data_IF_349052466036
#
_entry.id   IF_349052466036
#
_cell.length_a   1.000
_cell.length_b   1.000
_cell.length_c   1.000
_cell.angle_alpha   90.00
_cell.angle_beta   90.00
_cell.angle_gamma   90.00
#
_symmetry.space_group_name_H-M   'P 1'
#
loop_
_entity.id
_entity.type
_entity.pdbx_description
1 polymer ?
#
# COMPACT_ATOMS: atom_id res chain seq x y z
N UNK A 1 -35.48 -10.18 16.36
CA UNK A 1 -34.13 -9.91 16.49
C UNK A 1 -33.60 -10.15 17.70
N UNK A 2 -33.00 -11.46 18.05
CA UNK A 2 -32.06 -11.59 19.28
C UNK A 2 -30.66 -11.15 19.04
N UNK A 3 -30.33 -10.33 19.99
CA UNK A 3 -28.43 -9.85 20.16
C UNK A 3 -28.43 -10.39 21.15
N UNK A 4 -27.61 -10.91 21.19
CA UNK A 4 -26.40 -11.65 22.72
C UNK A 4 -25.80 -10.94 22.83
N UNK A 5 -25.13 -10.49 24.24
CA UNK A 5 -24.31 -9.89 24.99
C UNK A 5 -22.83 -10.08 24.77
N UNK A 6 -22.69 -11.42 24.46
CA UNK A 6 -21.48 -12.15 23.84
C UNK A 6 -20.95 -11.58 22.50
N UNK A 7 -21.98 -11.52 21.73
CA UNK A 7 -22.32 -11.21 20.37
C UNK A 7 -21.20 -9.82 20.27
N UNK A 8 -21.61 -8.90 21.12
CA UNK A 8 -20.79 -7.95 21.19
C UNK A 8 -19.60 -7.67 21.66
N UNK A 9 -19.39 -8.76 22.72
CA UNK A 9 -17.78 -9.11 23.98
C UNK A 9 -16.54 -9.40 22.38
N UNK A 10 -17.44 -10.00 21.54
CA UNK A 10 -16.51 -11.03 20.52
C UNK A 10 -16.47 -9.78 19.42
N UNK A 11 -17.09 -8.99 19.25
CA UNK A 11 -17.05 -8.12 18.01
C UNK A 11 -17.73 -8.45 16.53
N UNK A 12 -18.77 -9.57 16.84
CA UNK A 12 -19.38 -10.17 15.88
C UNK A 12 -20.14 -9.06 14.70
N UNK A 13 -19.65 -9.42 13.06
CA UNK A 13 -20.18 -8.34 12.62
C UNK A 13 -21.26 -9.59 11.66
N UNK A 14 -22.11 -9.35 10.62
CA UNK A 14 -23.28 -9.69 10.13
C UNK A 14 -21.95 -10.43 9.10
N UNK A 15 -22.74 -11.99 9.38
CA UNK A 15 -21.63 -13.06 8.32
C UNK A 15 -21.40 -14.33 9.20
N UNK A 16 -20.72 -15.36 8.90
CA UNK A 16 -20.38 -16.48 9.27
C UNK A 16 -19.58 -16.49 9.73
N UNK A 17 -18.22 -16.01 10.01
CA UNK A 17 -17.03 -16.00 10.42
C UNK A 17 -16.81 -14.66 11.81
N UNK A 18 -16.27 -15.47 12.71
CA UNK A 18 -16.12 -14.44 13.67
C UNK A 18 -14.53 -13.60 13.35
N UNK A 19 -14.63 -12.16 13.87
CA UNK A 19 -13.84 -11.13 13.31
C UNK A 19 -12.01 -11.70 13.14
N UNK A 20 -11.94 -12.53 14.71
CA UNK A 20 -10.60 -13.26 14.44
C UNK A 20 -10.13 -14.24 13.16
N UNK A 21 -11.88 -14.91 12.75
CA UNK A 21 -10.97 -15.99 12.00
C UNK A 21 -11.01 -15.00 10.18
N UNK A 22 -11.58 -14.03 9.88
CA UNK A 22 -11.90 -13.33 8.90
C UNK A 22 -10.46 -12.58 8.82
N UNK A 23 -9.58 -12.00 10.13
CA UNK A 23 -8.49 -11.63 9.65
C UNK A 23 -7.80 -12.43 9.57
N UNK A 24 -7.62 -14.20 9.80
CA UNK A 24 -6.41 -15.30 9.63
C UNK A 24 -6.97 -15.40 8.62
N UNK A 25 -8.01 -15.25 7.56
CA UNK A 25 -8.27 -15.58 6.35
C UNK A 25 -7.35 -14.59 5.85
N UNK A 26 -7.72 -13.15 5.79
CA UNK A 26 -7.34 -12.34 4.71
C UNK A 26 -5.53 -12.28 4.92
N UNK A 27 -5.08 -12.57 6.20
CA UNK A 27 -4.07 -12.17 6.75
C UNK A 27 -2.80 -13.73 6.12
N UNK A 28 -3.75 -14.62 5.76
CA UNK A 28 -2.85 -15.48 5.12
C UNK A 28 -2.88 -15.54 3.26
N UNK A 29 -4.31 -15.47 3.06
CA UNK A 29 -4.45 -15.52 1.78
C UNK A 29 -3.87 -14.25 0.67
N UNK A 30 -3.41 -12.94 1.45
CA UNK A 30 -2.54 -12.05 0.80
C UNK A 30 -0.92 -12.25 0.26
N UNK A 31 -0.51 -13.52 0.86
CA UNK A 31 0.49 -13.76 0.32
C UNK A 31 0.95 -14.79 0.15
N UNK A 32 0.04 -15.99 0.23
CA UNK A 32 -0.16 -17.62 -0.46
C UNK A 32 -1.45 -17.32 -1.35
N UNK A 33 -1.22 -18.89 -2.12
CA UNK A 33 -2.20 -19.26 -3.16
C UNK A 33 -3.40 -19.53 -2.13
N UNK A 34 -4.56 -19.18 -2.19
CA UNK A 34 -5.60 -19.55 -1.51
C UNK A 34 -5.85 -20.98 -1.14
N UNK A 35 -5.27 -22.01 -2.34
CA UNK A 35 -5.54 -23.50 -1.61
C UNK A 35 -4.86 -23.76 -0.62
N UNK A 36 -3.36 -23.00 -0.62
CA UNK A 36 -3.00 -23.06 0.71
C UNK A 36 -3.27 -22.32 1.77
N UNK A 37 -3.95 -21.37 1.65
CA UNK A 37 -4.72 -20.80 2.87
C UNK A 37 -5.70 -21.26 3.42
N UNK A 38 -6.12 -21.99 2.14
CA UNK A 38 -7.84 -23.01 2.90
C UNK A 38 -6.99 -24.01 3.98
N UNK A 39 -5.73 -24.76 3.41
CA UNK A 39 -5.11 -26.07 4.44
C UNK A 39 -4.72 -25.55 5.43
N UNK A 40 -4.39 -24.19 5.86
CA UNK A 40 -3.59 -23.65 6.72
C UNK A 40 -4.83 -22.66 7.80
N UNK A 41 -5.60 -22.68 7.50
CA UNK A 41 -6.60 -22.29 7.81
C UNK A 41 -7.61 -23.81 8.64
N UNK A 42 -7.68 -24.31 8.27
CA UNK A 42 -7.96 -25.68 8.45
C UNK A 42 -7.49 -26.32 9.27
N UNK A 43 -5.97 -26.27 9.62
CA UNK A 43 -5.11 -27.22 10.28
C UNK A 43 -4.90 -26.15 11.80
N UNK A 44 -4.65 -24.94 11.56
CA UNK A 44 -4.44 -24.28 12.61
C UNK A 44 -6.36 -23.73 13.37
N UNK A 45 -6.85 -23.84 13.01
CA UNK A 45 -8.29 -23.41 13.56
C UNK A 45 -9.35 -24.39 13.44
N UNK A 46 -8.85 -25.54 12.72
CA UNK A 46 -10.44 -26.05 12.64
C UNK A 46 -11.21 -25.93 11.69
N UNK A 47 -11.36 -24.57 11.12
CA UNK A 47 -12.30 -24.06 10.21
C UNK A 47 -11.74 -24.37 8.96
N UNK A 48 -12.91 -25.12 8.28
CA UNK A 48 -13.36 -25.87 6.88
C UNK A 48 -14.11 -24.75 6.03
N UNK A 49 -13.41 -24.45 5.09
CA UNK A 49 -13.79 -23.23 4.08
C UNK A 49 -13.82 -23.82 2.55
N UNK A 50 -14.29 -23.17 1.44
CA UNK A 50 -13.71 -23.29 0.98
C UNK A 50 -13.03 -22.21 -0.09
N UNK A 51 -12.39 -22.41 -1.29
CA UNK A 51 -11.13 -21.73 -1.95
C UNK A 51 -11.82 -20.40 -2.55
N UNK A 52 -13.11 -20.60 -3.01
CA UNK A 52 -13.99 -19.50 -3.60
C UNK A 52 -14.68 -18.58 -2.13
N UNK A 53 -14.37 -19.05 -0.71
CA UNK A 53 -15.00 -18.23 0.06
C UNK A 53 -13.91 -17.36 0.83
N UNK A 54 -12.26 -18.30 0.43
CA UNK A 54 -11.04 -17.26 0.72
C UNK A 54 -11.10 -16.36 -0.02
N UNK A 55 -11.03 -16.29 -1.36
CA UNK A 55 -11.10 -15.49 -1.86
C UNK A 55 -11.97 -14.63 -2.12
N UNK A 56 -13.22 -14.94 -1.73
CA UNK A 56 -14.30 -13.66 -1.96
C UNK A 56 -13.95 -12.82 -0.79
N UNK A 57 -13.76 -13.65 0.35
CA UNK A 57 -13.65 -12.60 1.35
C UNK A 57 -11.82 -11.57 1.48
N UNK A 58 -11.25 -11.79 0.89
CA UNK A 58 -10.12 -11.46 0.84
C UNK A 58 -10.17 -10.58 -0.41
N UNK A 59 -11.26 -10.45 -1.40
CA UNK A 59 -11.60 -9.37 -2.39
C UNK A 59 -12.34 -8.51 -1.50
N UNK A 60 -12.89 -8.53 -0.34
CA UNK A 60 -13.87 -8.37 0.15
C UNK A 60 -13.57 -6.73 0.91
N UNK A 61 -12.49 -7.45 1.80
CA UNK A 61 -11.51 -6.64 2.23
C UNK A 61 -10.79 -6.01 1.73
N UNK A 62 -10.03 -6.09 0.48
CA UNK A 62 -9.55 -5.54 -0.38
C UNK A 62 -9.43 -4.48 -1.10
N UNK A 63 -11.11 -4.29 -1.40
CA UNK A 63 -11.86 -3.48 -1.77
C UNK A 63 -12.08 -2.26 -0.56
N UNK A 64 -12.54 -3.07 0.51
CA UNK A 64 -13.01 -1.98 1.86
C UNK A 64 -11.63 -1.28 1.76
N UNK A 65 -10.55 -1.95 1.87
CA UNK A 65 -9.16 -1.35 2.39
C UNK A 65 -8.88 -0.06 1.29
N UNK A 66 -8.83 -0.44 -0.33
CA UNK A 66 -8.93 0.39 -0.81
C UNK A 66 -9.75 1.81 -0.76
N UNK A 67 -10.97 1.26 -0.71
CA UNK A 67 -12.24 2.67 -0.37
C UNK A 67 -11.71 3.86 0.76
N UNK A 68 -11.40 2.67 1.91
CA UNK A 68 -10.78 3.88 2.59
C UNK A 68 -9.83 4.69 2.73
N UNK A 69 -8.81 3.98 1.91
CA UNK A 69 -7.38 4.40 1.56
C UNK A 69 -7.62 5.93 0.46
N UNK A 70 -8.54 5.69 -0.66
CA UNK A 70 -9.32 6.00 -1.54
C UNK A 70 -9.71 7.35 -0.81
N UNK A 71 -10.60 7.43 0.32
CA UNK A 71 -11.68 8.51 0.95
C UNK A 71 -10.33 9.34 1.53
N UNK A 72 -9.32 8.64 2.20
CA UNK A 72 -8.23 9.58 2.81
C UNK A 72 -7.41 10.62 2.16
N UNK A 73 -6.97 9.95 1.11
CA UNK A 73 -6.15 10.47 -0.10
C UNK A 73 -6.93 11.91 -0.77
N UNK A 74 -8.38 11.72 -0.63
CA UNK A 74 -8.99 12.94 -1.49
C UNK A 74 -9.46 13.89 -0.60
N UNK A 75 -8.95 13.46 0.76
CA UNK A 75 -9.66 14.87 2.46
C UNK A 75 -8.05 15.25 2.03
N UNK A 76 -8.79 16.45 2.64
CA UNK A 76 -7.68 17.50 2.74
C UNK A 76 -7.16 16.95 4.14
N UNK A 77 -5.33 16.83 4.14
CA UNK A 77 -5.07 16.93 5.52
C UNK A 77 -4.05 17.51 5.82
N UNK A 78 -4.15 17.87 7.19
CA UNK A 78 -3.43 18.24 7.99
C UNK A 78 -1.20 17.71 7.57
N UNK A 79 -1.05 18.40 6.61
CA UNK A 79 0.64 17.68 6.38
C UNK A 79 1.07 17.63 7.71
N UNK A 80 2.22 16.86 7.70
CA UNK A 80 2.74 16.35 8.72
C UNK A 80 4.26 17.19 9.15
N UNK A 81 4.45 17.98 9.63
CA UNK A 81 5.69 19.32 9.45
C UNK A 81 7.16 18.40 9.18
N UNK A 82 7.70 18.40 7.64
CA UNK A 82 8.81 17.89 7.17
C UNK A 82 9.38 18.81 6.62
N UNK A 83 10.82 18.89 6.69
CA UNK A 83 11.88 19.41 5.87
C UNK A 83 12.44 18.86 4.88
N UNK A 84 12.78 17.46 5.14
CA UNK A 84 13.45 16.45 3.90
C UNK A 84 12.56 15.14 4.00
N UNK A 85 12.53 15.40 2.72
CA UNK A 85 11.28 13.37 2.14
C UNK A 85 12.48 13.05 1.61
N UNK A 86 12.42 11.77 1.32
CA UNK A 86 12.76 10.60 0.43
C UNK A 86 11.56 10.28 -0.14
N UNK A 87 11.57 10.19 -1.27
CA UNK A 87 10.83 9.42 -2.21
C UNK A 87 11.02 8.51 -3.60
N UNK A 88 10.28 7.06 -3.21
CA UNK A 88 10.88 6.19 -4.69
C UNK A 88 9.25 5.67 -5.04
N UNK A 89 8.96 6.74 -6.45
CA UNK A 89 8.40 5.79 -7.52
C UNK A 89 9.10 4.36 -8.02
N UNK A 90 8.09 3.78 -8.22
CA UNK A 90 8.69 2.60 -8.88
C UNK A 90 7.45 1.93 -9.65
N UNK A 91 7.86 0.52 -10.51
CA UNK A 91 6.71 0.05 -11.29
C UNK A 91 6.63 -1.33 -10.92
N UNK A 92 5.37 -2.50 -10.49
CA UNK A 92 6.06 -3.76 -10.43
C UNK A 92 4.91 -4.70 -10.93
N UNK A 93 5.53 -5.24 -12.27
CA UNK A 93 5.16 -6.37 -12.83
C UNK A 93 4.08 -7.17 -12.21
N UNK A 94 2.88 -7.15 -12.43
CA UNK A 94 2.32 -8.82 -11.60
C UNK A 94 1.71 -9.40 -12.77
N UNK A 95 1.70 -10.99 -12.72
CA UNK A 95 1.17 -11.85 -13.55
C UNK A 95 -0.39 -11.88 -13.44
N UNK A 96 -1.03 -11.68 -14.27
CA UNK A 96 -2.49 -11.61 -14.19
C UNK A 96 -2.67 -13.09 -14.74
N UNK A 97 -4.05 -13.49 -15.76
CA UNK A 97 -4.53 -15.03 -15.81
C UNK A 97 -3.85 -14.98 -17.19
N UNK A 98 -3.68 -15.90 -18.10
CA UNK A 98 -3.51 -15.91 -19.35
C UNK A 98 -2.69 -15.47 -20.10
N UNK A 99 -1.33 -15.62 -18.74
CA UNK A 99 -0.32 -14.41 -19.71
C UNK A 99 -0.60 -13.07 -19.77
N UNK A 100 -1.25 -12.58 -19.24
CA UNK A 100 -1.67 -11.08 -19.22
C UNK A 100 -0.53 -10.53 -17.72
N UNK A 101 0.11 -9.69 -18.29
CA UNK A 101 1.08 -8.55 -17.19
C UNK A 101 0.30 -7.56 -17.20
N UNK A 102 -0.18 -7.22 -15.89
CA UNK A 102 -0.06 -5.60 -15.25
C UNK A 102 0.67 -4.88 -14.51
N UNK A 103 0.74 -3.72 -14.68
CA UNK A 103 2.33 -3.03 -13.57
C UNK A 103 1.28 -2.40 -12.71
N UNK A 104 1.72 -2.48 -11.20
CA UNK A 104 1.42 -1.85 -10.16
C UNK A 104 2.41 -0.78 -10.14
N UNK A 105 1.44 0.31 -10.15
CA UNK A 105 2.65 1.67 -9.51
C UNK A 105 2.45 1.95 -8.40
N UNK A 106 3.31 2.47 -7.49
CA UNK A 106 3.61 2.48 -6.18
C UNK A 106 4.85 4.05 -5.83
N UNK A 107 4.65 3.72 -4.91
CA UNK A 107 5.23 5.77 -4.19
C UNK A 107 5.57 5.42 -2.92
N UNK A 108 6.62 5.43 -2.56
CA UNK A 108 6.92 5.38 -0.78
C UNK A 108 7.70 6.68 -0.92
N UNK A 109 7.06 7.17 0.61
CA UNK A 109 7.31 8.52 0.81
C UNK A 109 7.66 8.34 2.38
N UNK A 110 9.18 8.71 2.58
CA UNK A 110 9.51 8.33 3.83
C UNK A 110 10.05 10.15 4.44
N UNK A 111 10.83 10.54 5.62
CA UNK A 111 11.55 11.53 6.38
C UNK A 111 12.61 10.70 6.41
N UNK A 112 13.67 12.01 5.89
CA UNK A 112 15.49 11.83 6.46
C UNK A 112 15.63 12.40 7.66
N UNK A 113 15.72 11.54 8.56
CA UNK A 113 16.59 12.35 9.77
C UNK A 113 18.29 12.44 9.52
N UNK A 114 18.23 13.89 10.15
CA UNK A 114 19.95 13.90 10.21
C UNK A 114 20.37 13.02 10.59
N UNK A 115 21.66 12.19 9.66
CA UNK A 115 22.84 11.42 10.28
C UNK A 115 23.61 12.11 11.89
N UNK A 116 23.45 11.21 13.17
CA UNK A 116 24.50 11.43 14.15
C UNK A 116 26.16 11.26 13.30
N UNK A 117 27.04 12.07 14.10
CA UNK A 117 28.17 11.55 13.22
C UNK A 117 29.18 10.27 13.63
N UNK A 118 28.88 9.55 12.42
CA UNK A 118 29.17 7.83 12.65
C UNK A 118 28.38 6.93 12.40
N UNK A 119 26.72 7.59 12.63
CA UNK A 119 25.77 6.23 12.04
C UNK A 119 25.58 6.53 10.87
N UNK A 120 24.73 5.79 10.09
CA UNK A 120 23.89 5.55 8.75
C UNK A 120 22.67 6.60 9.00
N UNK A 121 22.53 7.21 7.77
CA UNK A 121 20.93 8.06 7.82
C UNK A 121 20.15 6.59 7.52
N UNK A 122 18.81 6.77 7.91
CA UNK A 122 17.98 6.24 7.64
C UNK A 122 16.26 7.00 7.69
N UNK A 123 15.58 5.91 6.92
CA UNK A 123 14.38 7.31 6.17
C UNK A 123 13.15 6.49 7.20
N UNK A 124 12.49 7.34 8.25
CA UNK A 124 11.94 6.87 8.64
C UNK A 124 10.32 7.17 8.98
N UNK A 125 9.02 7.24 9.39
CA UNK A 125 7.78 7.58 9.20
C UNK A 125 7.56 6.66 7.56
N UNK A 126 8.02 5.60 7.22
CA UNK A 126 7.83 5.03 5.76
C UNK A 126 6.14 5.20 5.22
N UNK A 127 5.64 5.41 4.49
CA UNK A 127 3.95 5.14 4.22
C UNK A 127 4.04 4.49 2.66
N UNK A 128 3.22 3.68 2.00
CA UNK A 128 3.43 3.96 0.56
C UNK A 128 1.32 4.32 -0.25
N UNK A 129 1.77 4.58 -1.30
CA UNK A 129 0.60 4.25 -2.44
C UNK A 129 0.49 3.28 -3.75
N UNK A 130 0.09 2.36 -3.77
CA UNK A 130 0.16 1.69 -4.94
C UNK A 130 -1.08 1.60 -5.52
N UNK A 131 -1.22 1.46 -6.81
CA UNK A 131 -2.72 1.21 -7.29
C UNK A 131 -2.38 0.65 -9.36
N UNK A 132 -2.66 -0.27 -9.36
CA UNK A 132 -2.66 -1.08 -11.06
C UNK A 132 -3.81 0.00 -11.30
N UNK A 133 -3.24 1.07 -12.37
CA UNK A 133 -3.80 1.75 -12.98
C UNK A 133 -2.94 2.77 -13.79
N UNK A 134 -3.96 3.56 -14.65
CA UNK A 134 -3.02 4.08 -15.55
C UNK A 134 -2.27 5.56 -15.12
N UNK A 135 -0.85 5.52 -15.66
CA UNK A 135 -0.26 6.48 -15.10
C UNK A 135 -0.76 7.69 -14.27
N UNK A 136 -1.41 8.77 -15.43
CA UNK A 136 -2.50 9.46 -14.97
C UNK A 136 -2.55 9.83 -13.85
N UNK A 137 -4.02 8.40 -13.82
CA UNK A 137 -5.09 8.58 -12.65
C UNK A 137 -4.33 7.79 -11.77
N UNK A 138 -2.80 7.24 -11.70
CA UNK A 138 -2.22 6.72 -10.50
C UNK A 138 -1.24 8.34 -9.55
N UNK A 139 -1.11 9.09 -11.03
CA UNK A 139 0.01 10.46 -10.55
C UNK A 139 -1.33 11.35 -9.54
N UNK A 140 -2.88 11.33 -10.07
CA UNK A 140 -3.58 11.76 -9.12
C UNK A 140 -4.30 11.75 -7.90
N UNK A 141 -4.23 10.31 -7.78
CA UNK A 141 -4.53 10.05 -6.65
C UNK A 141 -3.54 9.66 -5.71
N UNK A 142 -2.11 9.54 -6.23
CA UNK A 142 -1.15 9.75 -5.02
C UNK A 142 -0.82 10.75 -4.46
N UNK A 143 -1.23 12.02 -5.22
CA UNK A 143 -0.97 13.49 -5.02
C UNK A 143 -1.58 13.46 -3.28
N UNK A 144 -2.78 12.52 -2.92
CA UNK A 144 -3.44 12.53 -1.33
C UNK A 144 -2.18 12.41 -0.21
N UNK A 145 -1.59 10.99 -0.58
CA UNK A 145 -0.72 10.83 -0.09
C UNK A 145 0.68 11.32 -0.28
N UNK A 146 0.97 12.16 -0.91
CA UNK A 146 1.99 13.28 -1.51
C UNK A 146 2.23 14.85 -0.54
N UNK A 147 0.32 14.98 -0.09
CA UNK A 147 0.15 16.14 0.55
C UNK A 147 0.07 15.77 2.26
N UNK A 148 -0.65 14.62 2.01
CA UNK A 148 -0.48 13.86 3.70
C UNK A 148 1.32 13.91 4.53
N UNK A 149 1.90 13.16 3.44
CA UNK A 149 3.49 13.93 4.16
C UNK A 149 4.22 14.89 3.98
N UNK A 150 3.08 15.76 3.67
CA UNK A 150 3.67 17.13 3.43
C UNK A 150 4.64 17.60 2.13
N UNK A 151 4.45 16.77 1.56
CA UNK A 151 5.39 17.08 0.33
C UNK A 151 5.62 18.37 -0.36
N UNK A 152 4.38 19.24 -0.64
CA UNK A 152 4.51 20.88 -1.15
C UNK A 152 5.06 21.59 0.42
N UNK A 153 4.91 21.19 1.87
CA UNK A 153 6.15 22.11 2.47
C UNK A 153 7.78 21.63 2.56
N UNK A 154 7.79 19.94 1.76
CA UNK A 154 8.84 19.86 1.93
C UNK A 154 10.07 21.27 1.71
N UNK A 155 11.00 21.14 2.14
CA UNK A 155 12.01 22.47 1.87
C UNK A 155 13.17 21.84 1.15
N UNK A 156 13.30 20.40 1.16
CA UNK A 156 13.88 19.30 -0.07
C UNK A 156 13.08 18.18 -0.19
N UNK A 157 13.76 17.65 -1.46
CA UNK A 157 12.48 16.01 -1.96
C UNK A 157 13.69 15.74 -2.93
N UNK A 158 14.29 14.45 -2.26
CA UNK A 158 15.11 13.38 -3.08
C UNK A 158 14.06 12.26 -3.33
N UNK A 159 14.47 12.13 -5.03
CA UNK A 159 13.73 11.06 -5.45
C UNK A 159 14.82 10.10 -5.61
N UNK A 160 14.65 8.81 -5.00
CA UNK A 160 14.76 7.69 -5.64
C UNK A 160 14.20 6.90 -6.95
N UNK A 161 15.43 6.56 -7.76
CA UNK A 161 14.18 6.01 -9.34
C UNK A 161 14.78 5.40 -9.93
N UNK A 162 14.66 4.30 -10.69
CA UNK A 162 14.95 3.84 -11.95
C UNK A 162 15.27 4.57 -13.62
N UNK A 163 14.60 5.59 -13.44
CA UNK A 163 14.45 6.50 -14.83
C UNK A 163 13.49 6.25 -15.74
N UNK A 164 12.41 5.61 -15.16
CA UNK A 164 11.29 5.56 -15.98
C UNK A 164 10.62 6.57 -16.66
N UNK A 165 10.34 7.27 -17.92
CA UNK A 165 9.48 7.97 -18.45
C UNK A 165 8.30 8.46 -17.37
N UNK A 166 7.84 7.46 -16.90
CA UNK A 166 6.33 7.96 -16.16
C UNK A 166 6.78 8.71 -14.68
N UNK A 167 8.07 7.86 -14.28
CA UNK A 167 8.39 8.34 -12.92
C UNK A 167 8.76 10.03 -13.23
N UNK A 168 9.55 10.18 -14.40
CA UNK A 168 9.55 11.57 -14.80
C UNK A 168 8.68 12.27 -14.40
N UNK A 169 7.33 11.64 -15.22
CA UNK A 169 6.23 12.89 -15.59
C UNK A 169 5.34 12.84 -14.09
N UNK A 170 5.35 12.15 -12.85
CA UNK A 170 5.13 11.62 -11.83
C UNK A 170 5.87 12.90 -11.09
N UNK A 171 6.82 13.48 -11.07
CA UNK A 171 7.91 13.99 -10.34
C UNK A 171 7.39 15.21 -10.92
N UNK A 172 7.13 15.61 -12.17
CA UNK A 172 7.02 17.01 -12.72
C UNK A 172 5.77 17.51 -12.36
N UNK A 173 4.85 16.53 -12.25
CA UNK A 173 3.56 17.07 -11.38
C UNK A 173 3.51 17.11 -9.66
N UNK A 174 4.01 16.14 -9.30
CA UNK A 174 4.23 16.48 -7.57
C UNK A 174 5.26 17.55 -7.32
N UNK A 175 6.45 18.03 -7.72
CA UNK A 175 7.78 18.46 -7.51
C UNK A 175 8.95 18.60 -8.53
N UNK A 176 8.40 19.25 -9.42
CA UNK A 176 9.15 19.97 -10.19
C UNK A 176 10.81 20.06 -9.46
N UNK A 177 11.25 20.78 -8.86
CA UNK A 177 12.52 20.86 -7.69
C UNK A 177 13.45 19.82 -7.14
N UNK A 178 12.40 18.55 -7.19
CA UNK A 178 12.80 17.24 -6.41
C UNK A 178 14.32 16.89 -7.24
N UNK A 179 15.38 16.43 -6.17
CA UNK A 179 16.57 15.88 -6.89
C UNK A 179 16.38 14.50 -6.49
N UNK A 180 16.73 14.42 -8.40
CA UNK A 180 16.45 13.02 -9.04
C UNK A 180 18.25 12.52 -8.54
N UNK A 181 17.59 10.99 -8.06
CA UNK A 181 19.10 10.43 -7.94
C UNK A 181 18.85 8.50 -8.53
N UNK A 182 19.40 8.31 -9.42
CA UNK A 182 18.92 7.44 -10.63
C UNK A 182 19.59 6.29 -9.53
N UNK A 183 18.87 4.78 -9.45
CA UNK A 183 19.20 3.75 -8.38
C UNK A 183 19.68 2.89 -9.99
N UNK A 184 21.35 2.69 -9.72
CA UNK A 184 21.87 2.40 -11.31
C UNK A 184 21.82 0.69 -10.89
N UNK A 185 21.12 -0.21 -10.02
CA UNK A 185 21.27 -1.10 -9.62
C UNK A 185 19.86 -1.59 -10.30
N UNK A 186 18.51 -1.38 -10.05
CA UNK A 186 17.34 -1.02 -10.57
C UNK A 186 17.23 -0.68 -11.86
N UNK A 187 17.73 0.64 -12.24
CA UNK A 187 17.56 1.13 -13.97
C UNK A 187 18.95 0.16 -15.02
N UNK A 188 19.15 -0.82 -13.95
CA UNK A 188 20.43 -2.13 -15.36
C UNK A 188 19.45 -2.89 -15.23
N UNK A 189 18.40 -3.29 -15.08
CA UNK A 189 17.11 -4.40 -15.22
C UNK A 189 16.69 -4.55 -16.46
#
# INVERSE_FOLDING_TARGET
MGFFPLDEQLGLVAGSLSPSIQDHVVHVATWMPFGRAVQMLQRYTGVQMSEATVRRHTYEVGKAAMAVQTTQESQPSEAEPTSKLIVSPDGAMVSLLKGVWAEVKTVAVGEVEPAKSGESVHSTKLSSFSRMLEVETFTEQATGEWQRRGGDQASKVCAVMDGAEWIDGFLDWQCTDALRILDVAHAAE
#
